data_IF_572140280916
#
_entry.id   IF_572140280916
#
_cell.length_a   1.000
_cell.length_b   1.000
_cell.length_c   1.000
_cell.angle_alpha   90.00
_cell.angle_beta   90.00
_cell.angle_gamma   90.00
#
_symmetry.space_group_name_H-M   'P 1'
#
loop_
_entity.id
_entity.type
_entity.pdbx_description
1 polymer ?
#
# COMPACT_ATOMS: atom_id res chain seq x y z
N UNK A 1 26.22 1.78 14.00
CA UNK A 1 25.42 2.51 13.19
C UNK A 1 24.02 2.17 13.03
N UNK A 2 23.39 2.70 13.68
CA UNK A 2 21.45 2.44 14.09
C UNK A 2 21.03 3.04 12.73
N UNK A 3 20.86 2.25 12.03
CA UNK A 3 20.47 2.18 10.65
C UNK A 3 18.67 2.65 11.02
N UNK A 4 18.28 3.73 10.89
CA UNK A 4 17.13 4.15 11.33
C UNK A 4 16.37 3.67 9.66
N UNK A 5 15.98 2.93 9.98
CA UNK A 5 15.06 2.40 8.70
C UNK A 5 13.63 2.59 8.79
N UNK A 6 13.53 4.05 8.53
CA UNK A 6 12.42 4.96 7.86
C UNK A 6 11.34 3.78 7.48
N UNK A 7 10.01 3.89 8.10
CA UNK A 7 9.21 2.64 7.83
C UNK A 7 7.90 3.80 7.06
N UNK A 8 7.27 3.32 6.12
CA UNK A 8 6.26 3.88 5.51
C UNK A 8 4.58 3.01 6.44
N UNK A 9 3.82 3.80 7.03
CA UNK A 9 2.57 3.20 7.12
C UNK A 9 1.73 3.56 5.82
N UNK A 10 1.29 2.41 5.45
CA UNK A 10 0.23 2.64 3.70
C UNK A 10 -0.93 2.40 4.50
N UNK A 11 -1.91 3.11 4.02
CA UNK A 11 -2.99 2.88 4.54
C UNK A 11 -4.36 2.88 3.03
N UNK A 12 -5.39 1.75 3.06
CA UNK A 12 -6.25 1.89 1.80
C UNK A 12 -7.23 1.95 2.07
N UNK A 13 -8.30 2.85 2.08
CA UNK A 13 -10.17 3.04 2.32
C UNK A 13 -10.53 2.10 1.41
N UNK A 14 -10.46 0.65 1.33
CA UNK A 14 -10.89 -0.16 0.77
C UNK A 14 -12.06 -0.36 0.19
N UNK A 15 -13.50 0.44 1.06
CA UNK A 15 -14.82 0.26 1.01
C UNK A 15 -14.61 1.22 -0.69
N UNK A 16 -14.03 2.63 -0.94
CA UNK A 16 -13.99 3.38 -1.46
C UNK A 16 -12.83 2.51 -3.21
N UNK A 17 -12.41 1.59 -3.06
CA UNK A 17 -11.73 0.96 -4.17
C UNK A 17 -12.61 0.38 -4.97
N UNK A 18 -12.44 0.83 -6.86
CA UNK A 18 -13.21 0.56 -7.34
C UNK A 18 -12.14 -0.41 -8.73
N UNK A 19 -11.49 -1.42 -7.60
CA UNK A 19 -10.91 -2.13 -8.39
C UNK A 19 -10.31 -1.99 -9.67
N UNK A 20 -9.59 -0.50 -10.10
CA UNK A 20 -8.90 -0.21 -10.88
C UNK A 20 -7.22 -1.06 -10.93
N UNK A 21 -7.10 -1.43 -10.31
CA UNK A 21 -5.50 -1.99 -10.29
C UNK A 21 -3.97 -1.22 -10.85
N UNK A 22 -4.46 -0.19 -10.58
CA UNK A 22 -3.28 0.90 -11.29
C UNK A 22 -1.83 0.53 -9.79
N UNK A 23 -2.45 0.45 -8.94
CA UNK A 23 -1.71 0.16 -7.93
C UNK A 23 -1.00 -0.78 -7.31
N UNK A 24 -1.51 -1.60 -8.14
CA UNK A 24 -0.53 -3.64 -8.17
C UNK A 24 0.28 -3.25 -9.39
N UNK A 25 -0.26 -2.33 -10.36
CA UNK A 25 0.52 -2.60 -11.94
C UNK A 25 1.87 -1.34 -11.48
N UNK A 26 1.78 -0.62 -10.45
CA UNK A 26 2.88 0.54 -10.32
C UNK A 26 3.54 0.05 -9.33
N UNK A 27 3.07 -0.84 -8.38
CA UNK A 27 4.12 -1.41 -7.02
C UNK A 27 3.62 -2.74 -6.29
N UNK A 28 3.50 -3.79 -7.45
CA UNK A 28 3.27 -4.99 -6.96
C UNK A 28 4.27 -5.99 -5.90
N UNK A 29 5.09 -5.13 -5.34
CA UNK A 29 6.26 -5.35 -3.89
C UNK A 29 5.01 -5.21 -3.22
N UNK A 30 4.06 -3.89 -2.75
CA UNK A 30 2.84 -3.65 -1.79
C UNK A 30 1.86 -3.91 -2.16
N UNK A 31 1.13 -3.86 -3.03
CA UNK A 31 -0.11 -3.80 -3.35
C UNK A 31 -0.15 -5.39 -3.81
N UNK A 32 -1.59 -5.45 -3.46
CA UNK A 32 -2.00 -7.31 -4.44
C UNK A 32 -3.37 -6.90 -4.44
N UNK A 33 -4.02 -7.72 -5.21
CA UNK A 33 -5.69 -8.31 -5.88
C UNK A 33 -6.22 -8.97 -4.81
N UNK A 34 -7.09 -8.71 -3.64
CA UNK A 34 -7.94 -9.58 -2.75
C UNK A 34 -8.62 -10.56 -4.15
N UNK A 35 -8.43 -12.19 -4.13
CA UNK A 35 -8.91 -13.23 -4.63
C UNK A 35 -10.73 -13.21 -4.31
N UNK A 36 -11.01 -12.71 -3.08
CA UNK A 36 -11.94 -13.14 -2.39
C UNK A 36 -13.09 -11.53 -3.09
N UNK A 37 -12.57 -10.52 -2.89
CA UNK A 37 -13.69 -8.89 -3.37
C UNK A 37 -13.06 -8.40 -4.44
N UNK A 38 -12.20 -8.78 -5.35
CA UNK A 38 -11.26 -8.18 -6.53
C UNK A 38 -10.58 -6.60 -6.06
N UNK A 39 -10.76 -6.47 -4.85
CA UNK A 39 -10.15 -5.02 -4.20
C UNK A 39 -8.56 -5.20 -4.06
N UNK A 40 -8.21 -3.78 -4.25
CA UNK A 40 -6.50 -3.80 -3.65
C UNK A 40 -6.29 -3.87 -2.44
N UNK A 41 -4.87 -4.69 -2.16
CA UNK A 41 -5.05 -5.21 -0.88
C UNK A 41 -3.42 -4.68 -0.52
N UNK A 42 -2.96 -4.37 0.54
CA UNK A 42 -1.50 -4.54 0.56
C UNK A 42 -1.21 -6.36 0.83
N UNK A 43 0.02 -6.38 0.55
CA UNK A 43 0.49 -8.07 0.35
C UNK A 43 1.10 -8.52 1.82
N UNK A 44 0.64 -9.75 1.76
CA UNK A 44 0.92 -10.41 3.31
C UNK A 44 2.51 -10.01 3.92
N UNK A 45 2.98 -9.57 2.97
CA UNK A 45 4.35 -9.33 3.91
C UNK A 45 4.68 -8.05 4.60
N UNK A 46 3.81 -7.47 4.17
CA UNK A 46 3.86 -5.60 4.40
C UNK A 46 2.59 -5.54 5.08
N UNK A 47 1.66 -6.56 4.78
CA UNK A 47 0.26 -6.25 5.84
C UNK A 47 0.49 -6.15 7.42
N UNK A 48 0.04 -4.93 8.32
CA UNK A 48 -0.28 -4.88 9.38
C UNK A 48 -1.55 -5.87 10.15
N UNK A 49 -1.36 -6.70 11.32
CA UNK A 49 -2.28 -7.68 11.66
C UNK A 49 -3.15 -8.11 10.09
N UNK A 50 -4.41 -8.47 10.66
CA UNK A 50 -5.44 -9.02 9.85
C UNK A 50 -6.12 -7.55 8.89
N UNK A 51 -5.73 -7.05 9.11
CA UNK A 51 -6.14 -6.01 7.76
C UNK A 51 -5.51 -5.53 6.64
N UNK A 52 -6.33 -5.90 5.78
CA UNK A 52 -6.16 -6.01 4.39
C UNK A 52 -5.95 -4.75 3.76
N UNK A 53 -6.08 -3.41 3.86
CA UNK A 53 -5.65 -1.83 3.93
C UNK A 53 -4.48 -1.29 4.07
N UNK A 54 -4.38 -1.76 5.83
CA UNK A 54 -3.23 -1.30 6.30
C UNK A 54 -2.12 -1.99 6.73
N UNK A 55 -0.62 -1.56 5.75
CA UNK A 55 0.83 -1.98 6.07
C UNK A 55 2.17 -1.12 6.56
N UNK A 56 2.96 -2.00 6.87
CA UNK A 56 4.78 -1.04 7.14
C UNK A 56 4.85 -1.54 6.32
N UNK A 57 6.17 -0.89 5.19
CA UNK A 57 6.63 -0.98 4.25
C UNK A 57 7.81 0.07 4.44
N UNK A 58 9.15 -1.39 4.45
CA UNK A 58 10.24 0.08 4.37
C UNK A 58 10.35 1.52 3.32
N UNK A 59 11.15 1.97 3.80
CA UNK A 59 11.32 3.67 3.66
C UNK A 59 11.72 3.65 1.72
N UNK A 60 12.78 2.13 1.19
CA UNK A 60 13.27 1.90 0.38
C UNK A 60 12.17 1.98 -0.92
N UNK A 61 11.17 1.69 -0.37
CA UNK A 61 9.86 1.69 -1.55
C UNK A 61 8.60 2.49 -1.54
N UNK A 62 9.31 4.13 -1.00
CA UNK A 62 9.33 4.88 -0.65
C UNK A 62 8.25 5.71 -1.99
N UNK A 63 9.11 5.40 -3.19
CA UNK A 63 9.03 6.16 -4.29
C UNK A 63 7.77 5.52 -5.08
N UNK A 64 7.39 4.02 -4.86
CA UNK A 64 6.62 3.02 -5.84
C UNK A 64 5.58 2.99 -5.02
N UNK A 65 4.95 3.19 -3.48
CA UNK A 65 3.98 3.38 -2.92
C UNK A 65 3.27 4.89 -2.77
N UNK A 66 4.23 5.78 -3.06
CA UNK A 66 3.90 7.31 -3.62
C UNK A 66 2.64 7.55 -4.69
N UNK A 67 4.09 6.75 -5.90
CA UNK A 67 3.50 6.60 -7.53
C UNK A 67 2.06 6.05 -7.63
N UNK A 68 2.08 4.95 -6.87
CA UNK A 68 0.66 4.24 -6.37
C UNK A 68 -0.72 4.75 -6.18
N UNK A 69 -0.51 5.55 -4.74
CA UNK A 69 -1.10 6.25 -4.17
C UNK A 69 -1.37 7.51 -5.41
N UNK A 70 -0.90 8.45 -6.51
CA UNK A 70 -1.39 9.45 -7.17
C UNK A 70 -1.75 8.74 -8.47
N UNK A 71 -1.21 7.80 -8.76
CA UNK A 71 -1.71 7.00 -10.14
C UNK A 71 -3.42 6.40 -9.50
N UNK A 72 -4.28 6.13 -8.18
CA UNK A 72 -5.25 5.97 -7.97
C UNK A 72 -6.03 7.35 -8.26
N UNK A 73 -7.51 6.97 -9.03
CA UNK A 73 -8.55 7.98 -9.18
C UNK A 73 -8.83 8.55 -8.49
N UNK A 74 -9.63 7.82 -7.69
CA UNK A 74 -10.10 8.12 -6.01
C UNK A 74 -9.56 8.28 -5.38
N UNK A 75 -8.00 8.29 -5.34
CA UNK A 75 -7.10 8.94 -4.16
C UNK A 75 -7.27 8.06 -2.61
N UNK A 76 -7.40 6.58 -2.37
CA UNK A 76 -8.07 6.07 -1.23
C UNK A 76 -6.96 5.55 -0.62
N UNK A 77 -5.55 5.91 -1.72
CA UNK A 77 -4.38 5.23 -0.42
C UNK A 77 -3.74 6.29 0.29
N UNK A 78 -3.56 6.20 1.31
CA UNK A 78 -2.57 6.98 2.19
C UNK A 78 -1.28 6.53 2.79
N UNK A 79 -0.03 7.62 2.55
CA UNK A 79 1.23 7.12 2.97
C UNK A 79 1.89 8.31 4.05
N UNK A 80 1.74 7.47 5.32
CA UNK A 80 2.61 8.30 6.65
C UNK A 80 4.14 8.13 6.33
N UNK A 81 5.17 8.66 7.33
CA UNK A 81 6.26 8.11 7.28
C UNK A 81 6.36 8.14 8.62
N UNK A 82 6.79 6.63 9.38
CA UNK A 82 6.64 6.47 10.01
C UNK A 82 8.22 5.96 11.12
N UNK A 83 8.99 6.45 12.07
CA UNK A 83 10.07 6.33 12.87
C UNK A 83 10.32 5.16 13.99
#
# INVERSE_FOLDING_TARGET
>A
MARSMAKLKVTIDRDQCISDMACVSLCPEVFEMNEEDGKSSIVAKYRVGNNLGEGLVPGELEDCVKSAAEACPVSIIHVEKVE
#
